data_IF_437123831998
#
_entry.id   IF_437123831998
#
_cell.length_a   1.000
_cell.length_b   1.000
_cell.length_c   1.000
_cell.angle_alpha   90.00
_cell.angle_beta   90.00
_cell.angle_gamma   90.00
#
_symmetry.space_group_name_H-M   'P 1'
#
loop_
_entity.id
_entity.type
_entity.pdbx_description
1 polymer ?
#
# COMPACT_ATOMS: atom_id res chain seq x y z
N UNK A 1 -36.09 13.28 16.12
CA UNK A 1 -34.41 14.05 16.18
C UNK A 1 -33.39 13.24 17.34
N UNK A 2 -32.86 12.19 16.74
CA UNK A 2 -31.35 11.28 17.48
C UNK A 2 -30.65 12.35 16.77
N UNK A 3 -29.57 13.37 17.70
CA UNK A 3 -28.90 13.68 17.75
C UNK A 3 -27.69 12.90 18.31
N UNK A 4 -26.55 12.24 16.57
CA UNK A 4 -25.71 11.34 16.55
C UNK A 4 -24.80 12.46 17.04
N UNK A 5 -24.40 11.83 18.11
CA UNK A 5 -23.12 12.86 18.71
C UNK A 5 -21.89 12.53 17.65
N UNK A 6 -21.13 13.57 16.83
CA UNK A 6 -20.43 12.99 16.23
C UNK A 6 -19.13 13.08 17.11
N UNK A 7 -18.98 11.89 17.71
CA UNK A 7 -17.61 11.87 18.99
C UNK A 7 -16.59 11.42 17.57
N UNK A 8 -15.64 12.66 17.76
CA UNK A 8 -14.14 12.28 16.92
C UNK A 8 -13.52 10.87 17.84
N UNK A 9 -13.72 9.83 17.31
CA UNK A 9 -12.81 8.46 18.27
C UNK A 9 -11.46 8.91 17.60
N UNK A 10 -10.97 9.34 19.35
CA UNK A 10 -9.50 9.19 19.04
C UNK A 10 -8.84 7.29 17.95
N UNK A 11 -7.74 7.85 17.58
CA UNK A 11 -7.38 7.05 16.68
C UNK A 11 -6.76 6.05 18.11
N UNK A 12 -6.76 4.48 17.33
CA UNK A 12 -6.51 3.22 18.68
C UNK A 12 -6.12 2.80 17.67
N UNK A 13 -5.22 1.80 18.24
CA UNK A 13 -4.08 0.39 18.21
C UNK A 13 -4.68 -1.04 18.43
N UNK A 14 -4.69 -1.54 17.00
CA UNK A 14 -5.25 -3.02 17.42
C UNK A 14 -3.56 -3.91 17.20
N UNK A 15 -3.65 -4.56 17.99
CA UNK A 15 -2.20 -5.57 18.13
C UNK A 15 -2.47 -7.15 17.76
N UNK A 16 -1.63 -7.67 16.83
CA UNK A 16 -2.03 -9.14 16.78
C UNK A 16 -0.43 -9.74 16.68
N UNK A 17 -0.69 -10.92 17.63
CA UNK A 17 0.51 -12.01 17.63
C UNK A 17 0.67 -13.02 17.15
N UNK A 18 1.22 -13.88 16.44
CA UNK A 18 1.73 -15.51 16.10
C UNK A 18 2.18 -16.29 17.02
N UNK A 19 2.13 -16.97 17.55
CA UNK A 19 3.51 -18.45 18.61
C UNK A 19 4.54 -17.98 18.01
N UNK A 20 5.23 -18.14 17.53
CA UNK A 20 6.46 -17.63 17.20
C UNK A 20 6.69 -16.22 17.55
N UNK A 21 5.88 -15.65 17.88
CA UNK A 21 6.42 -14.07 18.37
C UNK A 21 6.39 -13.15 17.18
N UNK A 22 5.93 -13.23 15.94
CA UNK A 22 5.76 -12.16 15.38
C UNK A 22 4.65 -11.13 15.67
N UNK A 23 4.37 -9.91 15.38
CA UNK A 23 3.55 -9.12 15.94
C UNK A 23 3.45 -8.21 15.08
N UNK A 24 2.38 -7.24 14.87
CA UNK A 24 1.49 -6.67 13.87
C UNK A 24 1.06 -5.24 14.54
N UNK A 25 1.19 -3.96 14.57
CA UNK A 25 0.40 -3.11 15.04
C UNK A 25 -0.59 -2.54 13.72
N UNK A 26 -1.78 -1.94 14.38
CA UNK A 26 -2.44 -1.41 13.35
C UNK A 26 -3.02 -0.55 13.92
N UNK A 27 -3.21 1.11 13.19
CA UNK A 27 -3.99 2.00 13.38
C UNK A 27 -5.16 2.32 12.72
N UNK A 28 -6.25 2.81 13.57
CA UNK A 28 -7.44 2.68 12.51
C UNK A 28 -7.43 4.32 12.17
N UNK A 29 -6.68 4.77 12.14
CA UNK A 29 -6.37 6.39 11.05
C UNK A 29 -5.61 5.57 9.76
N UNK A 30 -6.28 5.64 8.41
CA UNK A 30 -5.65 5.36 7.76
C UNK A 30 -5.59 3.48 7.18
N UNK A 31 -6.22 3.21 8.80
CA UNK A 31 -6.10 1.28 8.79
C UNK A 31 -4.35 1.11 8.24
N UNK A 32 -3.96 1.77 8.94
CA UNK A 32 -2.42 2.09 8.48
C UNK A 32 -1.98 0.76 9.39
N UNK A 33 -0.45 -0.52 8.69
CA UNK A 33 -0.27 -1.11 9.27
C UNK A 33 1.21 0.13 10.03
N UNK A 34 1.39 -0.35 11.46
CA UNK A 34 2.18 0.61 11.88
C UNK A 34 3.27 0.46 12.41
N UNK A 35 3.33 -1.18 12.95
CA UNK A 35 4.78 -1.77 13.11
C UNK A 35 4.82 -3.13 12.55
N UNK A 36 5.75 -3.86 12.36
CA UNK A 36 5.76 -5.25 12.03
C UNK A 36 7.32 -5.78 12.55
N UNK A 37 7.00 -6.64 13.76
CA UNK A 37 7.92 -6.84 14.33
C UNK A 37 8.59 -8.12 14.14
N UNK A 38 9.28 -9.00 13.93
CA UNK A 38 10.46 -10.11 13.33
C UNK A 38 10.98 -10.50 14.64
N UNK A 39 10.73 -11.77 15.50
CA UNK A 39 12.04 -12.17 16.39
C UNK A 39 13.21 -12.55 15.16
N UNK A 40 14.45 -11.94 15.66
CA UNK A 40 15.44 -12.83 14.83
C UNK A 40 16.23 -14.13 16.04
N UNK A 41 16.51 -14.58 14.76
CA UNK A 41 17.83 -16.02 15.62
C UNK A 41 18.37 -15.53 16.91
N UNK A 42 18.71 -13.75 17.07
CA UNK A 42 19.32 -13.40 18.24
C UNK A 42 18.86 -12.96 19.45
N UNK A 43 17.52 -13.31 19.61
CA UNK A 43 16.36 -13.18 20.46
C UNK A 43 15.79 -11.72 20.62
N UNK A 44 16.65 -10.80 19.99
CA UNK A 44 15.85 -9.12 19.72
C UNK A 44 14.67 -9.47 18.22
N UNK A 45 13.85 -8.73 18.43
CA UNK A 45 12.86 -8.21 17.62
C UNK A 45 13.11 -6.92 17.07
N UNK A 46 12.88 -7.48 15.41
CA UNK A 46 12.88 -6.25 14.33
C UNK A 46 11.96 -5.62 13.89
N UNK A 47 11.46 -4.84 13.74
CA UNK A 47 10.84 -3.82 13.56
C UNK A 47 11.04 -3.21 12.03
N UNK A 48 10.14 -4.09 11.06
CA UNK A 48 10.59 -4.18 8.94
C UNK A 48 9.71 -3.40 8.50
N UNK A 49 8.80 -2.11 9.03
CA UNK A 49 8.06 -1.35 8.33
C UNK A 49 8.12 0.28 8.74
N UNK A 50 8.77 0.74 8.06
CA UNK A 50 9.15 2.56 8.47
C UNK A 50 7.42 3.28 9.08
N UNK A 51 7.76 4.65 9.57
CA UNK A 51 6.61 5.07 10.22
C UNK A 51 6.65 5.63 11.19
N UNK A 52 5.82 6.40 12.30
CA UNK A 52 6.13 7.09 13.22
C UNK A 52 5.65 6.90 14.67
N UNK A 53 6.26 6.98 16.06
CA UNK A 53 5.90 6.83 16.82
C UNK A 53 4.25 7.12 17.55
N UNK A 54 3.77 7.93 16.81
CA UNK A 54 2.31 8.90 17.60
C UNK A 54 1.91 8.99 15.71
N UNK A 55 0.23 8.70 16.00
CA UNK A 55 -0.53 9.31 15.34
C UNK A 55 -0.41 10.75 14.78
N UNK A 56 -0.06 11.85 15.41
CA UNK A 56 0.07 12.83 15.45
C UNK A 56 1.52 13.18 14.32
N UNK A 57 2.10 12.52 14.16
CA UNK A 57 3.70 12.55 13.15
C UNK A 57 2.97 11.82 11.94
N UNK A 58 1.69 10.84 12.18
CA UNK A 58 1.37 10.30 10.96
C UNK A 58 0.08 11.26 10.16
N UNK A 59 0.10 12.48 11.11
CA UNK A 59 -1.10 13.70 10.28
C UNK A 59 -0.13 14.89 10.24
N UNK A 60 0.83 15.35 10.80
CA UNK A 60 1.51 16.13 10.42
C UNK A 60 2.64 16.03 8.75
N UNK A 61 2.87 14.38 8.64
CA UNK A 61 3.35 14.07 7.42
C UNK A 61 2.28 14.14 6.13
N UNK A 62 1.23 14.40 5.97
CA UNK A 62 0.38 14.92 5.01
C UNK A 62 0.43 16.18 4.65
N UNK A 63 1.12 16.78 5.45
CA UNK A 63 1.42 18.59 5.45
C UNK A 63 2.82 18.44 4.72
N UNK A 64 3.39 17.21 4.27
CA UNK A 64 4.38 17.57 3.96
C UNK A 64 4.56 17.85 1.94
N UNK A 65 5.13 18.69 1.41
CA UNK A 65 5.42 18.67 0.11
C UNK A 65 5.01 16.84 -0.71
N UNK A 66 5.65 16.36 -0.13
CA UNK A 66 5.49 14.48 -0.45
C UNK A 66 5.20 13.96 0.63
N UNK A 67 3.78 13.58 0.74
CA UNK A 67 3.29 12.86 1.79
C UNK A 67 3.99 10.81 1.91
N UNK A 68 4.45 10.64 2.59
CA UNK A 68 5.14 9.03 2.70
C UNK A 68 4.11 7.78 2.70
N UNK A 69 2.48 8.46 3.16
CA UNK A 69 1.89 7.71 3.63
C UNK A 69 2.06 6.14 4.07
N UNK A 70 2.98 6.36 5.19
CA UNK A 70 3.75 5.10 5.92
C UNK A 70 2.53 4.35 6.32
N UNK A 71 2.65 2.58 6.05
CA UNK A 71 1.86 2.03 6.30
C UNK A 71 0.30 2.06 5.96
N UNK A 72 0.06 3.38 5.57
CA UNK A 72 -1.71 3.29 5.30
C UNK A 72 -2.51 2.75 3.94
N UNK A 73 -3.16 2.33 4.13
CA UNK A 73 -4.28 2.12 3.10
C UNK A 73 -4.53 3.09 2.05
N UNK A 74 -4.28 2.69 0.64
CA UNK A 74 -4.24 3.91 -0.62
C UNK A 74 -5.91 3.54 -0.97
N UNK A 75 -6.41 4.77 -1.43
CA UNK A 75 -7.88 4.91 -2.47
C UNK A 75 -8.88 5.93 -2.07
N UNK A 76 -9.60 6.31 -3.17
CA UNK A 76 -10.42 5.11 -3.63
C UNK A 76 -9.96 4.63 -5.04
N UNK A 77 -8.77 5.43 -5.02
CA UNK A 77 -8.04 4.85 -6.70
C UNK A 77 -6.40 4.73 -6.12
N UNK A 78 -5.13 3.97 -6.26
CA UNK A 78 -4.12 4.19 -6.01
C UNK A 78 -3.24 4.45 -7.13
N UNK A 79 -2.16 5.02 -7.15
CA UNK A 79 -1.61 5.51 -8.48
C UNK A 79 -1.84 6.89 -8.42
N UNK A 80 -1.62 7.18 -9.72
CA UNK A 80 -2.26 8.56 -10.90
C UNK A 80 -3.32 8.19 -11.39
N UNK A 81 -4.13 8.98 -11.72
CA UNK A 81 -4.94 9.58 -12.74
C UNK A 81 -4.89 10.97 -13.73
N UNK A 82 -4.68 11.03 -14.95
CA UNK A 82 -3.96 11.36 -15.52
C UNK A 82 -5.45 12.97 -15.88
N UNK A 83 -4.96 14.34 -15.68
CA UNK A 83 -5.93 15.52 -15.68
C UNK A 83 -6.65 15.12 -14.07
N UNK A 84 -6.77 14.50 -13.07
CA UNK A 84 -7.96 14.01 -12.27
C UNK A 84 -9.15 13.62 -13.54
N UNK A 85 -9.23 13.10 -14.30
CA UNK A 85 -10.10 13.35 -14.89
C UNK A 85 -10.24 11.59 -15.60
N UNK A 86 -11.93 11.05 -15.98
CA UNK A 86 -12.04 9.76 -16.34
C UNK A 86 -13.61 9.70 -16.72
N UNK A 87 -13.51 8.96 -17.69
CA UNK A 87 -15.26 8.39 -18.23
C UNK A 87 -15.83 7.20 -17.61
N UNK A 88 -16.69 7.41 -17.33
CA UNK A 88 -17.91 6.16 -16.68
C UNK A 88 -19.21 6.23 -17.45
N UNK A 89 -19.36 5.62 -17.89
CA UNK A 89 -20.88 5.17 -19.14
C UNK A 89 -21.52 6.60 -19.16
N UNK A 90 -20.40 6.85 -20.16
CA UNK A 90 -20.78 8.21 -20.82
C UNK A 90 -21.07 9.10 -20.60
N UNK A 91 -20.42 9.53 -18.82
CA UNK A 91 -20.13 10.34 -17.80
C UNK A 91 -18.73 11.02 -17.67
N UNK A 92 -18.57 12.18 -17.78
CA UNK A 92 -16.93 12.72 -17.05
C UNK A 92 -17.24 12.90 -15.70
N UNK A 93 -16.04 12.30 -15.14
CA UNK A 93 -15.95 12.66 -13.91
C UNK A 93 -14.77 13.65 -13.83
N UNK A 94 -14.48 14.93 -12.56
CA UNK A 94 -13.10 15.53 -12.43
C UNK A 94 -13.13 15.24 -11.27
N UNK A 95 -11.98 14.47 -10.91
CA UNK A 95 -11.44 14.19 -9.55
C UNK A 95 -10.57 15.71 -8.73
N UNK A 96 -10.54 16.05 -7.59
CA UNK A 96 -9.47 16.67 -7.04
C UNK A 96 -8.28 16.26 -7.48
N UNK A 97 -7.33 17.45 -7.78
CA UNK A 97 -6.37 17.43 -8.61
C UNK A 97 -5.07 17.62 -7.08
N UNK A 98 -4.47 16.55 -6.81
CA UNK A 98 -3.57 17.18 -5.63
C UNK A 98 -2.08 16.81 -6.08
N UNK A 99 -1.58 16.43 -7.54
CA UNK A 99 -0.28 16.46 -8.00
C UNK A 99 -0.61 16.68 -9.22
N UNK A 100 -0.16 18.18 -9.49
CA UNK A 100 -0.13 19.11 -10.18
C UNK A 100 -1.73 19.31 -10.95
N UNK A 101 -1.58 18.74 -12.18
CA UNK A 101 -2.53 18.36 -12.49
C UNK A 101 -3.02 17.32 -12.26
N UNK A 102 -2.88 16.09 -11.59
CA UNK A 102 -3.32 14.91 -11.97
C UNK A 102 -4.40 14.38 -10.61
N UNK A 103 -4.60 13.69 -10.56
CA UNK A 103 -5.27 12.94 -8.93
C UNK A 103 -3.80 12.29 -8.79
N UNK A 104 -3.75 11.40 -7.43
CA UNK A 104 -3.09 11.21 -7.01
C UNK A 104 -3.69 10.37 -5.48
N UNK A 105 -3.23 9.22 -5.05
CA UNK A 105 -3.78 8.14 -4.06
C UNK A 105 -5.23 8.77 -3.74
N UNK A 106 -6.36 8.59 -4.84
CA UNK A 106 -7.70 9.08 -4.16
C UNK A 106 -8.07 10.38 -3.52
N UNK A 107 -6.59 11.43 -3.88
CA UNK A 107 -7.57 12.62 -3.99
C UNK A 107 -6.56 13.78 -2.83
N UNK A 108 -7.00 14.34 -1.97
CA UNK A 108 -6.83 15.65 -1.04
C UNK A 108 -6.75 14.87 0.21
N UNK A 109 -8.09 14.25 0.48
CA UNK A 109 -7.94 13.13 1.68
C UNK A 109 -8.52 12.02 1.51
N UNK A 110 -7.62 11.20 0.95
CA UNK A 110 -8.07 9.96 0.27
C UNK A 110 -8.07 8.85 2.07
N UNK A 111 -8.68 7.65 1.29
CA UNK A 111 -8.66 6.43 2.54
C UNK A 111 -7.31 6.52 3.65
N UNK A 112 -5.84 6.59 3.67
CA UNK A 112 -5.27 7.32 4.25
C UNK A 112 -5.17 7.97 5.46
N UNK A 113 -5.96 9.20 5.03
CA UNK A 113 -6.31 10.31 6.06
C UNK A 113 -7.87 10.24 6.75
N UNK A 114 -8.29 8.53 6.59
CA UNK A 114 -9.84 8.62 7.24
C UNK A 114 -9.47 8.17 8.29
N UNK A 115 -10.23 8.33 9.42
CA UNK A 115 -10.33 7.15 10.49
C UNK A 115 -11.39 6.54 10.17
N UNK A 116 -10.70 4.85 9.93
CA UNK A 116 -11.62 3.74 10.08
C UNK A 116 -12.41 3.13 11.24
N UNK A 117 -13.55 2.46 11.40
CA UNK A 117 -14.01 1.48 12.62
C UNK A 117 -13.37 -0.09 12.27
N UNK A 118 -12.72 -0.32 13.55
CA UNK A 118 -13.07 -1.80 13.97
C UNK A 118 -14.30 -2.27 13.97
N UNK A 119 -14.49 -3.41 13.26
CA UNK A 119 -15.74 -4.04 13.45
C UNK A 119 -15.31 -5.59 13.61
N UNK A 120 -14.28 -5.95 13.50
CA UNK A 120 -13.86 -7.38 14.03
C UNK A 120 -12.91 -7.77 14.28
N UNK A 121 -12.47 -8.59 15.47
CA UNK A 121 -11.30 -9.01 16.04
C UNK A 121 -11.06 -9.84 16.76
N UNK A 122 -10.47 -10.78 16.14
CA UNK A 122 -10.37 -12.57 16.41
C UNK A 122 -8.72 -12.80 16.68
N UNK A 123 -8.53 -12.84 18.02
CA UNK A 123 -7.01 -12.69 19.02
C UNK A 123 -6.86 -14.47 19.34
N UNK A 124 -6.90 -14.87 18.19
CA UNK A 124 -6.85 -16.93 18.31
C UNK A 124 -5.41 -17.41 16.95
N UNK A 125 -5.89 -18.31 17.39
CA UNK A 125 -5.04 -18.89 15.97
C UNK A 125 -5.14 -18.10 14.71
N UNK A 126 -4.28 -17.87 13.65
CA UNK A 126 -4.54 -17.15 12.99
C UNK A 126 -5.32 -15.90 13.31
N UNK A 127 -4.78 -14.61 13.87
CA UNK A 127 -5.15 -13.71 14.29
C UNK A 127 -5.54 -12.74 13.48
N UNK A 128 -6.47 -12.03 13.72
CA UNK A 128 -6.90 -10.91 12.25
C UNK A 128 -7.58 -9.71 13.67
N UNK A 129 -7.57 -8.01 12.45
CA UNK A 129 -8.64 -7.50 12.61
C UNK A 129 -9.23 -6.94 11.49
N UNK A 130 -11.02 -6.54 11.65
CA UNK A 130 -11.09 -6.22 10.24
C UNK A 130 -11.51 -4.56 10.19
N UNK A 131 -11.11 -3.82 9.97
CA UNK A 131 -11.29 -2.17 9.61
C UNK A 131 -12.70 -1.82 8.75
N UNK A 132 -13.46 -1.32 9.00
CA UNK A 132 -14.54 -0.90 8.17
C UNK A 132 -14.36 0.86 7.54
N UNK A 133 -14.36 1.37 6.60
CA UNK A 133 -14.73 2.53 6.29
C UNK A 133 -15.47 2.88 5.29
N UNK A 134 -16.53 3.87 5.43
CA UNK A 134 -17.73 4.01 4.97
C UNK A 134 -17.95 5.65 3.53
N UNK A 135 -17.02 5.44 2.55
CA UNK A 135 -16.71 7.03 1.44
C UNK A 135 -18.26 7.34 1.19
N UNK A 136 -18.60 8.10 1.57
CA UNK A 136 -20.06 8.52 1.43
C UNK A 136 -19.34 8.93 -0.21
N UNK A 137 -20.88 8.73 -0.93
CA UNK A 137 -21.03 9.39 -2.97
C UNK A 137 -20.19 10.67 -2.96
N UNK A 138 -19.90 10.95 -3.94
CA UNK A 138 -18.83 11.99 -4.04
C UNK A 138 -17.96 12.62 -3.27
N UNK A 139 -17.16 11.76 -2.53
CA UNK A 139 -16.37 11.80 -1.69
C UNK A 139 -15.13 11.88 -2.34
N UNK A 140 -14.25 12.96 -2.61
CA UNK A 140 -13.20 13.27 -3.54
C UNK A 140 -13.82 13.32 -4.99
N UNK A 141 -14.85 13.53 -5.04
CA UNK A 141 -15.43 13.27 -6.57
C UNK A 141 -15.63 12.08 -7.13
N UNK A 142 -15.39 10.71 -6.65
CA UNK A 142 -15.61 9.26 -6.97
C UNK A 142 -17.32 9.77 -6.70
N UNK A 143 -17.86 8.69 -7.69
CA UNK A 143 -19.48 8.20 -7.63
C UNK A 143 -19.67 7.27 -7.00
N UNK A 144 -20.71 7.43 -6.10
CA UNK A 144 -21.32 6.02 -5.47
C UNK A 144 -20.90 6.19 -3.82
N UNK A 145 -21.45 5.89 -2.81
CA UNK A 145 -21.06 5.58 -1.73
C UNK A 145 -20.88 4.19 -1.91
N UNK A 146 -19.22 3.75 -1.49
CA UNK A 146 -18.29 2.72 -0.80
C UNK A 146 -18.20 1.95 0.38
N UNK A 147 -18.86 1.18 0.62
CA UNK A 147 -18.77 0.08 1.73
C UNK A 147 -17.34 -0.52 1.73
N UNK A 148 -15.87 -0.19 2.51
CA UNK A 148 -14.95 -0.66 2.39
C UNK A 148 -14.54 -1.61 3.43
N UNK A 149 -14.10 -2.87 3.35
CA UNK A 149 -13.52 -3.72 4.34
C UNK A 149 -12.28 -3.88 4.02
N UNK A 150 -11.04 -3.65 5.45
CA UNK A 150 -9.78 -4.09 5.21
C UNK A 150 -9.49 -5.06 6.36
N UNK A 151 -9.21 -6.37 6.02
CA UNK A 151 -8.71 -7.21 7.21
C UNK A 151 -7.02 -7.74 7.36
N UNK A 152 -6.56 -7.29 7.88
CA UNK A 152 -5.28 -7.60 8.55
C UNK A 152 -5.40 -8.77 9.19
N UNK A 153 -4.70 -10.11 8.47
CA UNK A 153 -4.45 -11.33 9.40
C UNK A 153 -2.94 -11.77 9.77
N UNK A 154 -2.53 -12.25 10.56
CA UNK A 154 -1.19 -12.87 11.24
C UNK A 154 -1.41 -14.44 11.34
N UNK A 155 -1.37 -14.95 10.15
CA UNK A 155 -0.81 -16.43 10.38
C UNK A 155 0.18 -17.22 11.14
N UNK A 156 0.11 -18.29 11.72
CA UNK A 156 0.56 -18.98 11.74
C UNK A 156 1.98 -19.70 11.32
N UNK A 157 2.18 -19.55 9.66
CA UNK A 157 2.68 -19.40 8.95
C UNK A 157 3.99 -18.65 8.44
N UNK A 158 3.52 -17.22 9.66
CA UNK A 158 4.31 -16.20 9.55
C UNK A 158 4.36 -15.24 8.45
N UNK A 159 2.87 -15.26 8.20
CA UNK A 159 2.53 -14.59 6.60
C UNK A 159 1.46 -13.20 7.68
N UNK A 160 1.91 -11.83 7.19
CA UNK A 160 1.23 -10.86 7.08
C UNK A 160 -0.11 -10.76 5.78
N UNK A 161 -1.14 -11.22 6.04
CA UNK A 161 -2.48 -11.17 4.92
C UNK A 161 -3.00 -10.28 4.95
N UNK A 162 -3.04 -9.27 3.96
CA UNK A 162 -4.40 -8.11 3.48
C UNK A 162 -5.38 -8.05 2.68
N UNK A 163 -6.22 -8.15 3.02
CA UNK A 163 -7.62 -8.64 2.37
C UNK A 163 -8.41 -7.42 1.79
N UNK A 164 -8.52 -6.96 1.01
CA UNK A 164 -9.96 -5.43 0.85
C UNK A 164 -11.06 -6.45 0.60
N UNK A 165 -12.07 -5.66 0.63
CA UNK A 165 -13.66 -6.22 0.42
C UNK A 165 -14.62 -4.45 0.01
N UNK A 166 -15.10 -4.69 -0.73
CA UNK A 166 -15.78 -3.83 -1.48
C UNK A 166 -16.79 -3.50 -2.18
N UNK A 167 -18.12 -2.73 -1.37
CA UNK A 167 -19.57 -2.72 -2.37
C UNK A 167 -19.50 -1.28 -2.56
N UNK A 168 -20.00 -1.12 -4.03
CA UNK A 168 -20.46 0.31 -4.15
C UNK A 168 -22.37 0.32 -4.47
N UNK A 169 -22.75 1.58 -4.18
CA UNK A 169 -24.05 1.83 -4.24
C UNK A 169 -24.25 2.24 -5.93
N UNK A 170 -23.00 2.80 -6.56
CA UNK A 170 -23.59 2.90 -7.98
C UNK A 170 -22.35 2.68 -8.52
N UNK A 171 -22.39 2.17 -10.23
CA UNK A 171 -20.86 2.52 -10.58
C UNK A 171 -20.02 3.19 -10.35
N UNK A 172 -18.39 2.76 -10.08
CA UNK A 172 -17.84 3.86 -10.03
C UNK A 172 -16.08 3.10 -10.53
N UNK A 173 -14.83 3.94 -10.35
CA UNK A 173 -13.82 2.99 -10.36
C UNK A 173 -13.30 2.63 -8.85
N UNK A 174 -12.32 1.68 -8.55
CA UNK A 174 -11.57 1.28 -7.15
C UNK A 174 -10.03 1.05 -7.62
N UNK A 175 -9.46 0.94 -6.86
CA UNK A 175 -7.79 0.55 -6.49
C UNK A 175 -7.53 0.72 -5.62
N UNK A 176 -7.19 -0.13 -5.22
CA UNK A 176 -7.26 -0.21 -3.11
C UNK A 176 -5.17 -0.81 -3.46
N UNK A 177 -4.30 -0.07 -2.49
CA UNK A 177 -3.21 -0.97 -2.10
C UNK A 177 -2.57 -0.51 -0.47
N UNK A 178 -1.65 -0.69 -0.38
CA UNK A 178 -1.12 -1.04 1.31
C UNK A 178 0.46 0.12 0.92
N UNK A 179 0.87 1.19 1.42
CA UNK A 179 1.78 1.85 1.34
C UNK A 179 2.86 1.84 2.36
N UNK A 180 3.41 0.47 2.52
CA UNK A 180 4.25 0.44 3.57
C UNK A 180 5.76 0.33 2.89
N UNK A 181 7.10 1.11 3.40
CA UNK A 181 7.92 0.85 3.48
C UNK A 181 8.73 -0.16 4.04
N UNK A 182 9.19 -0.80 3.81
CA UNK A 182 9.66 -2.00 3.93
C UNK A 182 11.49 -2.18 4.29
N UNK A 183 11.87 -2.00 5.24
CA UNK A 183 13.46 -2.20 5.62
C UNK A 183 13.92 -3.36 6.50
N UNK A 184 13.95 -4.42 5.98
CA UNK A 184 14.56 -5.84 6.60
C UNK A 184 15.58 -5.29 7.54
N UNK A 185 16.34 -4.42 7.91
CA UNK A 185 17.11 -4.50 8.48
C UNK A 185 17.13 -3.22 9.73
N UNK A 186 15.56 -2.94 9.59
CA UNK A 186 14.71 -2.06 10.61
C UNK A 186 15.06 -0.45 10.25
N UNK A 187 15.09 0.25 10.86
CA UNK A 187 14.55 1.89 11.00
C UNK A 187 16.16 2.19 10.50
N UNK A 188 17.43 2.30 11.08
CA UNK A 188 18.34 2.88 11.03
C UNK A 188 18.86 2.22 9.43
N UNK A 189 19.69 1.64 9.60
CA UNK A 189 20.01 1.14 8.26
C UNK A 189 19.26 1.65 6.31
N UNK A 190 19.79 1.53 5.76
CA UNK A 190 19.33 1.30 3.81
C UNK A 190 18.82 -0.03 3.37
N UNK A 191 18.28 -0.16 2.77
CA UNK A 191 17.90 -1.01 1.65
C UNK A 191 18.90 -1.25 0.79
N UNK A 192 19.83 -0.53 0.29
CA UNK A 192 21.26 -0.81 -0.37
C UNK A 192 21.91 -1.67 -0.73
N UNK A 193 22.02 -2.68 0.61
CA UNK A 193 22.40 -4.21 0.39
C UNK A 193 21.74 -5.14 0.61
N UNK A 194 19.98 -4.70 0.51
CA UNK A 194 19.04 -6.15 0.26
C UNK A 194 18.62 -6.19 -1.10
N UNK A 195 18.78 -7.70 -1.45
CA UNK A 195 18.50 -8.30 -2.63
C UNK A 195 16.92 -8.23 -2.85
N UNK A 196 16.46 -7.31 -4.25
CA UNK A 196 15.39 -7.22 -4.78
C UNK A 196 15.15 -8.48 -5.97
N UNK A 197 14.32 -9.10 -5.92
CA UNK A 197 13.83 -9.64 -7.13
C UNK A 197 12.01 -9.71 -7.54
N UNK A 198 11.63 -9.47 -8.74
CA UNK A 198 10.44 -9.26 -9.22
C UNK A 198 10.18 -9.83 -10.26
N UNK A 199 9.29 -10.85 -10.37
CA UNK A 199 8.88 -11.64 -11.36
C UNK A 199 8.00 -11.41 -12.35
N UNK A 200 8.34 -10.64 -13.06
CA UNK A 200 7.74 -9.85 -14.19
C UNK A 200 9.30 -9.83 -15.35
N UNK A 201 8.62 -9.76 -16.39
CA UNK A 201 9.04 -9.06 -17.83
C UNK A 201 8.46 -7.64 -18.60
N UNK A 202 8.22 -7.18 -17.74
CA UNK A 202 7.17 -5.87 -18.31
C UNK A 202 7.26 -5.02 -16.96
N UNK A 203 7.29 -3.84 -17.66
CA UNK A 203 7.28 -2.21 -16.72
C UNK A 203 5.69 -1.75 -17.80
N UNK A 204 5.10 -0.81 -17.01
CA UNK A 204 4.29 0.14 -17.64
C UNK A 204 5.37 1.54 -18.44
N UNK A 205 4.90 1.52 -19.44
CA UNK A 205 5.74 3.05 -19.81
C UNK A 205 5.25 4.09 -19.32
N UNK A 206 6.24 5.21 -18.90
CA UNK A 206 5.02 6.73 -17.95
C UNK A 206 6.15 7.89 -18.84
N UNK A 207 5.03 9.31 -18.45
CA UNK A 207 5.89 10.26 -19.20
C UNK A 207 6.52 10.39 -17.91
N UNK A 208 6.73 11.71 -18.30
CA UNK A 208 7.44 13.04 -17.18
C UNK A 208 6.92 13.25 -16.22
N UNK A 209 5.45 12.76 -16.20
CA UNK A 209 4.69 13.46 -14.40
C UNK A 209 3.77 11.74 -14.22
N UNK A 210 5.02 10.60 -14.31
CA UNK A 210 4.30 9.29 -14.16
C UNK A 210 2.66 9.04 -14.31
N UNK A 211 2.86 9.41 -15.56
CA UNK A 211 1.31 8.55 -16.08
C UNK A 211 1.55 7.89 -17.03
N UNK A 212 0.75 6.61 -17.18
CA UNK A 212 0.77 5.94 -17.75
C UNK A 212 0.90 6.14 -19.57
N UNK A 213 1.23 5.92 -20.04
CA UNK A 213 1.13 5.94 -21.67
C UNK A 213 0.24 5.16 -22.81
N UNK A 214 0.22 3.73 -21.88
CA UNK A 214 -0.76 3.04 -22.63
C UNK A 214 0.05 1.84 -23.35
N UNK A 215 1.46 2.06 -23.29
CA UNK A 215 2.58 1.20 -23.29
C UNK A 215 3.15 0.65 -22.94
N UNK A 216 3.67 -0.63 -23.25
CA UNK A 216 4.63 -1.50 -21.95
C UNK A 216 6.24 -1.61 -22.66
N UNK A 217 6.91 -1.62 -21.68
CA UNK A 217 8.10 -1.62 -21.55
C UNK A 217 9.03 -3.29 -20.95
N UNK A 218 9.31 -3.90 -22.49
CA UNK A 218 10.07 -5.34 -22.25
C UNK A 218 11.44 -5.02 -21.39
N UNK A 219 11.28 -6.38 -19.87
CA UNK A 219 12.94 -5.81 -19.68
C UNK A 219 13.78 -6.59 -19.65
N UNK A 220 13.53 -7.69 -21.03
CA UNK A 220 15.12 -8.51 -20.89
C UNK A 220 16.16 -8.22 -21.01
N UNK A 221 16.29 -6.47 -21.77
CA UNK A 221 17.82 -5.60 -21.37
C UNK A 221 17.46 -4.71 -20.24
N UNK A 222 16.67 -4.42 -19.77
CA UNK A 222 16.31 -3.35 -19.22
C UNK A 222 17.10 -3.29 -17.89
N UNK A 223 17.39 -1.99 -16.80
CA UNK A 223 17.81 -2.15 -15.60
C UNK A 223 17.30 -2.82 -14.81
N UNK A 224 15.63 -2.31 -15.03
CA UNK A 224 14.80 -3.24 -13.91
C UNK A 224 14.51 -4.36 -14.28
N UNK A 225 15.34 -5.26 -14.77
CA UNK A 225 14.83 -6.89 -14.94
C UNK A 225 15.24 -7.17 -13.54
N UNK A 226 14.43 -7.44 -12.35
CA UNK A 226 14.98 -8.18 -11.66
C UNK A 226 14.15 -9.55 -11.05
N UNK A 227 14.34 -10.41 -12.49
CA UNK A 227 13.92 -11.63 -12.30
C UNK A 227 15.15 -12.63 -11.64
N UNK A 228 16.37 -11.82 -11.69
CA UNK A 228 17.11 -12.64 -10.88
C UNK A 228 17.48 -11.83 -9.69
N UNK A 229 17.79 -11.99 -8.30
CA UNK A 229 17.70 -11.46 -7.34
C UNK A 229 19.32 -10.57 -7.38
N UNK A 230 19.00 -9.07 -7.26
CA UNK A 230 19.89 -7.89 -7.37
C UNK A 230 19.72 -7.14 -6.53
N UNK A 231 20.64 -6.12 -5.89
CA UNK A 231 20.44 -5.36 -5.40
C UNK A 231 19.64 -4.09 -5.24
N UNK A 232 18.69 -3.73 -4.58
CA UNK A 232 17.80 -2.70 -4.58
C UNK A 232 18.57 -1.76 -5.33
N UNK A 233 17.87 -0.92 -6.24
CA UNK A 233 18.08 0.45 -6.83
C UNK A 233 17.90 1.30 -5.89
N UNK A 234 18.93 2.61 -6.28
CA UNK A 234 18.84 3.66 -5.85
C UNK A 234 17.37 4.80 -5.63
N UNK A 235 16.61 4.34 -6.86
CA UNK A 235 15.35 4.96 -7.38
C UNK A 235 14.64 4.10 -7.77
N UNK A 236 13.73 3.95 -8.16
CA UNK A 236 12.38 3.57 -8.67
C UNK A 236 11.22 3.98 -8.34
N UNK A 237 10.31 4.09 -9.12
CA UNK A 237 8.87 4.44 -9.74
C UNK A 237 8.30 3.49 -10.50
N UNK A 238 8.01 2.52 -10.48
CA UNK A 238 7.51 2.40 -11.50
C UNK A 238 6.61 1.06 -11.26
N UNK A 239 5.25 0.43 -12.08
CA UNK A 239 4.63 -0.66 -12.10
C UNK A 239 5.08 -1.69 -13.16
N UNK A 240 5.40 -2.58 -11.90
CA UNK A 240 5.20 -4.19 -12.84
C UNK A 240 4.35 -4.67 -12.99
N UNK A 241 4.40 -5.39 -14.14
CA UNK A 241 2.80 -6.04 -14.94
C UNK A 241 3.20 -7.69 -14.02
N UNK A 242 2.10 -8.06 -13.44
CA UNK A 242 2.30 -9.85 -13.23
C UNK A 242 1.39 -10.31 -14.28
N UNK A 243 1.68 -11.69 -14.55
CA UNK A 243 1.16 -12.14 -15.62
C UNK A 243 0.02 -13.60 -14.18
N UNK A 244 0.54 -14.11 -13.28
CA UNK A 244 0.21 -14.97 -12.56
C UNK A 244 -0.17 -14.45 -10.73
N UNK A 245 -1.34 -14.97 -10.67
CA UNK A 245 -1.49 -14.26 -9.12
C UNK A 245 -1.30 -15.73 -7.80
N UNK A 246 -0.81 -16.54 -8.40
CA UNK A 246 -0.32 -17.87 -7.38
C UNK A 246 0.61 -17.82 -6.79
N UNK A 247 1.73 -17.27 -7.52
CA UNK A 247 3.40 -17.67 -7.75
C UNK A 247 3.67 -16.30 -6.42
N UNK A 248 5.07 -16.44 -6.46
CA UNK A 248 5.84 -15.34 -5.42
C UNK A 248 5.78 -13.54 -6.49
N UNK A 249 5.38 -12.80 -6.46
CA UNK A 249 5.26 -11.22 -7.27
C UNK A 249 6.77 -10.81 -7.38
N UNK A 250 7.09 -11.09 -5.50
CA UNK A 250 8.30 -10.30 -5.69
C UNK A 250 8.87 -10.38 -4.32
N UNK A 251 10.46 -10.80 -4.33
CA UNK A 251 11.03 -10.71 -2.34
C UNK A 251 11.71 -9.83 -2.70
N UNK A 252 11.98 -9.56 -1.10
CA UNK A 252 13.31 -8.58 -0.67
C UNK A 252 14.07 -9.49 0.40
N UNK A 253 15.38 -9.56 0.23
CA UNK A 253 16.07 -10.58 1.56
C UNK A 253 16.98 -9.29 1.73
N UNK A 254 17.07 -9.50 3.08
CA UNK A 254 18.59 -9.13 3.80
C UNK A 254 19.54 -9.90 4.09
N UNK A 255 20.28 -9.46 3.67
CA UNK A 255 21.72 -10.72 4.20
C UNK A 255 22.50 -10.35 5.15
N UNK A 256 22.08 -9.12 6.07
CA UNK A 256 22.50 -9.05 6.95
C UNK A 256 22.11 -9.71 8.35
N UNK A 257 20.78 -9.79 8.21
CA UNK A 257 19.71 -10.55 9.55
C UNK A 257 19.07 -11.90 8.74
N UNK A 258 19.72 -12.70 7.81
CA UNK A 258 19.16 -13.96 7.15
C UNK A 258 18.09 -13.54 6.45
N UNK A 259 17.16 -12.83 6.48
CA UNK A 259 15.37 -12.46 6.91
C UNK A 259 15.03 -11.97 5.03
N UNK A 260 14.16 -12.99 4.93
CA UNK A 260 13.44 -12.89 3.24
C UNK A 260 11.92 -12.25 3.75
N UNK A 261 11.86 -12.04 3.18
CA UNK A 261 10.40 -10.94 2.61
C UNK A 261 9.61 -11.74 1.56
N UNK A 262 8.66 -12.35 0.90
CA UNK A 262 8.22 -12.48 -0.83
C UNK A 262 6.81 -12.33 -0.43
N UNK A 263 6.45 -11.67 -1.54
CA UNK A 263 5.17 -11.02 -1.94
C UNK A 263 4.02 -11.93 -2.82
N UNK A 264 3.27 -12.23 -2.07
CA UNK A 264 2.36 -12.74 -3.33
C UNK A 264 0.86 -11.94 -3.80
N UNK A 265 -0.07 -11.63 -4.34
CA UNK A 265 -1.30 -11.12 -4.79
C UNK A 265 -1.85 -11.61 -6.11
N UNK A 266 -3.66 -11.10 -5.60
CA UNK A 266 -4.06 -11.58 -7.09
C UNK A 266 -4.10 -10.38 -7.87
N UNK A 267 -3.52 -9.17 -7.43
CA UNK A 267 -3.59 -8.28 -8.73
C UNK A 267 -2.93 -8.21 -9.87
N UNK A 268 -3.29 -7.32 -11.03
CA UNK A 268 -2.18 -7.17 -12.23
C UNK A 268 -1.21 -6.79 -12.40
N UNK A 269 -0.85 -5.95 -11.01
CA UNK A 269 0.54 -5.43 -10.91
C UNK A 269 0.90 -5.17 -9.50
N UNK A 270 2.42 -4.64 -10.01
CA UNK A 270 2.85 -4.47 -8.42
C UNK A 270 3.38 -3.21 -8.89
N UNK A 271 3.65 -2.20 -7.80
CA UNK A 271 4.32 -0.57 -8.28
C UNK A 271 5.43 -0.90 -6.72
N UNK A 272 6.34 -0.72 -7.44
CA UNK A 272 7.70 -0.63 -6.72
C UNK A 272 8.21 0.90 -6.71
N UNK A 273 8.47 0.97 -5.57
CA UNK A 273 8.62 2.39 -5.44
C UNK A 273 10.25 2.64 -4.16
N UNK A 274 11.24 3.45 -4.52
CA UNK A 274 12.25 3.87 -3.62
C UNK A 274 12.28 5.38 -4.29
N UNK A 275 12.45 5.97 -2.80
CA UNK A 275 12.38 7.95 -3.52
C UNK A 275 12.08 8.35 -2.00
N UNK A 276 12.22 9.70 -2.05
CA UNK A 276 12.06 10.61 -1.00
C UNK A 276 10.97 10.03 -0.30
N UNK A 277 11.16 10.91 0.67
CA UNK A 277 9.68 10.76 1.85
C UNK A 277 9.95 12.12 2.75
N UNK A 278 10.35 11.91 4.37
CA UNK A 278 10.23 12.40 5.25
C UNK A 278 11.49 13.64 5.26
N UNK A 279 12.59 13.47 4.09
CA UNK A 279 14.01 14.11 4.98
C UNK A 279 14.04 14.67 5.91
N UNK A 280 14.27 13.48 7.23
CA UNK A 280 14.41 14.30 8.33
C UNK A 280 13.59 15.35 8.46
N UNK A 281 12.79 16.21 8.68
CA UNK A 281 11.79 16.71 8.99
C UNK A 281 10.97 16.24 9.91
N UNK A 282 10.21 14.92 9.93
CA UNK A 282 9.91 13.99 11.43
C UNK A 282 10.41 12.83 11.29
N UNK A 283 10.59 12.61 12.76
CA UNK A 283 11.20 11.80 13.18
C UNK A 283 10.96 10.75 13.00
N UNK A 284 11.71 9.54 12.05
CA UNK A 284 10.64 8.40 12.22
C UNK A 284 11.20 7.21 13.32
N UNK A 285 10.71 6.04 13.54
CA UNK A 285 10.99 4.86 14.73
C UNK A 285 11.63 5.05 14.93
N UNK A 286 12.16 5.01 16.65
CA UNK A 286 13.35 5.17 17.39
C UNK A 286 14.61 6.02 16.73
N UNK A 287 13.79 7.12 16.65
CA UNK A 287 14.67 8.46 16.12
C UNK A 287 15.28 8.58 15.09
N UNK A 288 14.87 7.57 13.89
CA UNK A 288 15.51 7.49 12.59
C UNK A 288 15.12 8.82 11.94
N UNK A 289 16.47 9.20 11.15
CA UNK A 289 16.42 10.20 9.92
C UNK A 289 16.09 9.51 8.56
N UNK A 290 14.50 9.28 8.33
CA UNK A 290 13.85 8.37 7.08
C UNK A 290 14.72 9.35 5.88
N UNK A 291 15.19 8.92 4.82
CA UNK A 291 15.75 9.35 3.65
C UNK A 291 15.42 8.46 2.33
N UNK A 292 16.00 8.77 1.08
CA UNK A 292 15.31 8.03 0.20
C UNK A 292 15.52 6.39 0.27
N UNK A 293 16.48 6.17 0.71
CA UNK A 293 17.23 4.73 0.85
C UNK A 293 17.07 3.81 2.04
N UNK A 294 16.03 4.01 2.99
CA UNK A 294 15.16 4.39 4.48
C UNK A 294 14.65 2.87 3.89
N UNK A 295 14.10 2.84 2.67
CA UNK A 295 12.68 1.75 2.42
C UNK A 295 12.05 1.56 1.27
N UNK A 296 11.82 0.80 0.61
CA UNK A 296 10.99 0.00 -0.25
C UNK A 296 9.44 -0.03 -0.73
N UNK A 297 8.48 0.16 -1.23
CA UNK A 297 7.10 -0.35 -1.02
C UNK A 297 7.22 -1.29 -2.14
N UNK A 298 6.15 -2.03 -1.86
CA UNK A 298 5.63 -3.40 -3.15
C UNK A 298 3.95 -2.88 -2.72
N UNK A 299 3.66 -1.76 -3.70
CA UNK A 299 1.94 -1.53 -3.47
C UNK A 299 1.96 -2.41 -4.75
N UNK A 300 0.53 -3.48 -4.51
CA UNK A 300 0.13 -4.49 -5.10
C UNK A 300 -1.18 -3.90 -5.58
N UNK A 301 -1.60 -3.73 -6.99
CA UNK A 301 -2.84 -2.98 -7.45
C UNK A 301 -3.17 -3.46 -8.68
N UNK A 302 -3.74 -2.72 -9.16
CA UNK A 302 -4.31 -2.27 -10.35
C UNK A 302 -3.68 -0.96 -10.82
N UNK A 303 -3.43 -1.07 -12.26
CA UNK A 303 -2.52 -0.14 -12.99
C UNK A 303 -2.72 1.33 -12.63
N UNK A 304 -1.73 2.21 -12.25
CA UNK A 304 -2.43 3.92 -12.46
C UNK A 304 -3.39 4.09 -13.71
N UNK A 305 -3.88 5.60 -13.82
CA UNK A 305 -4.55 5.55 -15.09
C UNK A 305 -5.63 4.48 -15.91
N UNK A 306 -5.85 3.43 -15.28
CA UNK A 306 -6.63 2.34 -15.78
C UNK A 306 -7.86 2.69 -16.48
N UNK A 307 -8.75 3.88 -16.07
CA UNK A 307 -10.19 4.55 -16.42
C UNK A 307 -9.46 5.07 -18.11
N UNK A 308 -8.63 5.58 -18.35
CA UNK A 308 -8.28 6.39 -19.25
C UNK A 308 -7.56 5.23 -20.50
N UNK A 309 -7.52 4.08 -20.09
CA UNK A 309 -6.64 3.09 -20.96
C UNK A 309 -7.41 1.94 -21.88
N UNK A 310 -7.98 1.78 -22.28
CA UNK A 310 -9.21 0.46 -22.88
C UNK A 310 -7.85 -0.84 -23.36
N UNK A 311 -6.44 -1.02 -23.37
CA UNK A 311 -5.98 -2.17 -22.96
C UNK A 311 -5.16 -2.45 -21.60
N UNK A 312 -5.79 -1.85 -20.47
CA UNK A 312 -5.61 -1.93 -18.96
C UNK A 312 -6.41 -2.69 -18.61
N UNK A 313 -6.22 -3.67 -17.73
CA UNK A 313 -7.12 -4.17 -16.97
C UNK A 313 -8.24 -3.33 -16.03
N UNK A 314 -9.64 -3.43 -16.49
CA UNK A 314 -10.52 -2.70 -15.79
C UNK A 314 -10.78 -2.04 -14.52
N UNK A 315 -10.63 -1.21 -13.96
CA UNK A 315 -10.87 -0.40 -12.82
C UNK A 315 -12.16 -0.07 -12.09
N UNK A 316 -13.44 -0.42 -13.19
CA UNK A 316 -15.13 -0.11 -13.01
C UNK A 316 -15.14 -0.86 -12.12
N UNK A 317 -15.88 -0.82 -10.91
CA UNK A 317 -16.41 -1.66 -9.93
C UNK A 317 -17.98 -1.48 -10.52
N UNK A 318 -18.90 -2.22 -10.72
CA UNK A 318 -20.10 -2.23 -11.19
C UNK A 318 -21.28 -2.13 -9.47
N UNK A 319 -22.36 -1.60 -9.42
CA UNK A 319 -23.01 -1.63 -8.37
C UNK A 319 -23.66 -3.08 -7.78
N UNK A 320 -22.92 -3.09 -6.60
CA UNK A 320 -23.62 -4.20 -6.05
C UNK A 320 -22.61 -5.07 -6.34
N UNK A 321 -21.85 -4.94 -7.13
CA UNK A 321 -20.75 -6.42 -7.65
C UNK A 321 -19.92 -5.99 -6.27
N UNK A 322 -19.02 -7.05 -6.27
CA UNK A 322 -17.75 -7.32 -5.13
C UNK A 322 -16.86 -7.10 -5.86
N UNK A 323 -15.88 -5.77 -5.29
CA UNK A 323 -14.30 -5.81 -5.27
C UNK A 323 -13.91 -6.79 -4.13
N UNK A 324 -12.59 -7.52 -4.53
CA UNK A 324 -11.75 -8.11 -3.86
C UNK A 324 -10.37 -8.15 -4.28
N UNK A 325 -9.25 -8.00 -3.00
CA UNK A 325 -8.19 -7.56 -3.17
C UNK A 325 -7.59 -8.45 -2.57
N UNK A 326 -6.17 -9.27 -2.72
CA UNK A 326 -5.61 -9.87 -1.59
C UNK A 326 -4.02 -9.90 -1.43
N UNK A 327 -3.04 -9.26 -0.78
CA UNK A 327 -2.07 -9.61 -0.57
C UNK A 327 -1.32 -10.10 0.37
N UNK A 328 -0.09 -10.72 0.50
CA UNK A 328 0.23 -12.12 1.23
C UNK A 328 2.20 -11.45 1.67
N UNK A 329 2.59 -11.42 2.74
CA UNK A 329 3.47 -10.88 3.09
C UNK A 329 4.13 -11.76 3.53
N UNK A 330 5.08 -12.66 3.19
CA UNK A 330 5.31 -13.95 4.19
C UNK A 330 6.84 -14.06 4.06
N UNK A 331 7.46 -14.20 5.44
CA UNK A 331 8.43 -14.30 6.17
C UNK A 331 9.17 -14.98 6.22
N UNK A 332 10.23 -15.48 6.20
CA UNK A 332 11.14 -16.79 6.55
C UNK A 332 12.58 -15.85 6.70
N UNK A 333 13.05 -16.96 8.16
CA UNK A 333 14.66 -16.81 8.53
C UNK A 333 15.05 -18.08 8.12
N UNK A 334 16.49 -17.74 7.49
CA UNK A 334 17.42 -18.57 6.97
C UNK A 334 18.63 -19.57 7.83
#
# INVERSE_FOLDING_TARGET
MNNISNTIKKPTYSTLSNKYGFEISISNYGASLTSLKIPLPSGKKIDVVLGFDTISNYKKSFELPSAPYFGAIVGRYAGRIANGNFELDGKQHQLFQNNNKNSLHGGKEGFSQKNWVVIDSKLTENSAVTLEYISPSYEENYPGELKIQVTYSLSESNELIIEYSAISSEDTIINLTHHSYFNLDGHTGTIENQNLMIASNTILETNKENIPTGSFIDLSAHAFNFNIPKKCPNSIDNTFVLTDSNIVSASLFSPKNNLKMEVITNQPGIHIYVGGNCFGKIKGKEGANYHPLSGICFETQNYPDAPNHYNFPSAILKKGERYYHKTIYRFQLG
#
